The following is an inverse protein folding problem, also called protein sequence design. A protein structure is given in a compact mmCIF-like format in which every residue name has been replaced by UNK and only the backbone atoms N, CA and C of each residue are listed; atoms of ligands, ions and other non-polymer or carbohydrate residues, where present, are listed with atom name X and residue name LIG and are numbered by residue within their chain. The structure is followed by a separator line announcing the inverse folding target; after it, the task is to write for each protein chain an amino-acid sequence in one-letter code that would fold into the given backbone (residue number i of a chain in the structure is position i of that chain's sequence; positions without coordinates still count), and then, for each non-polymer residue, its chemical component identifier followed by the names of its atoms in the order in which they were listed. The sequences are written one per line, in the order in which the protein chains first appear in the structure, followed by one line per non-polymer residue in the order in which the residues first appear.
data_IF_162756149084
#
_entry.id   IF_162756149084
#
_cell.length_a   1.000
_cell.length_b   1.000
_cell.length_c   1.000
_cell.angle_alpha   90.00
_cell.angle_beta   90.00
_cell.angle_gamma   90.00
#
_symmetry.space_group_name_H-M   'P 1'
#
loop_
_entity.id
_entity.type
_entity.pdbx_description
1 polymer ?
#
# COMPACT_ATOMS: atom_id res chain seq x y z
N UNK A 1 7.56 12.15 -24.46
CA UNK A 1 6.35 11.44 -24.32
C UNK A 1 6.00 10.58 -22.97
N UNK A 2 4.90 10.30 -22.34
CA UNK A 2 4.63 9.71 -21.01
C UNK A 2 3.95 8.08 -21.61
N UNK A 3 4.62 7.19 -20.91
CA UNK A 3 3.97 5.66 -21.11
C UNK A 3 3.24 5.27 -19.72
N UNK A 4 2.92 4.56 -19.77
CA UNK A 4 1.49 4.49 -18.86
C UNK A 4 0.78 2.90 -18.92
N UNK A 5 1.37 1.63 -18.19
CA UNK A 5 1.19 0.79 -18.06
C UNK A 5 -0.10 1.19 -16.68
N UNK A 6 -1.09 -0.02 -17.21
CA UNK A 6 -2.67 0.12 -16.66
C UNK A 6 -3.02 -1.37 -16.19
N UNK A 7 -3.35 -1.90 -15.42
CA UNK A 7 -3.71 -3.06 -14.77
C UNK A 7 -5.26 -2.57 -14.19
N UNK A 8 -6.33 -3.84 -14.59
CA UNK A 8 -7.55 -4.02 -13.32
C UNK A 8 -7.55 -5.59 -12.96
N UNK A 9 -7.00 -5.77 -11.83
CA UNK A 9 -7.72 -6.61 -11.28
C UNK A 9 -9.09 -7.04 -11.75
N UNK A 10 -9.17 -8.50 -11.78
CA UNK A 10 -10.83 -9.53 -12.25
C UNK A 10 -11.46 -10.01 -11.66
N UNK A 11 -12.20 -11.02 -11.99
CA UNK A 11 -12.69 -12.45 -11.77
C UNK A 11 -12.42 -12.62 -10.04
N UNK A 12 -12.07 -12.02 -9.10
CA UNK A 12 -11.87 -11.90 -7.91
C UNK A 12 -13.33 -11.56 -7.20
N UNK A 13 -13.92 -12.88 -6.62
CA UNK A 13 -15.06 -12.56 -5.28
C UNK A 13 -14.31 -11.59 -4.07
N UNK A 14 -15.21 -10.61 -3.57
CA UNK A 14 -14.83 -9.75 -2.63
C UNK A 14 -14.21 -8.70 -3.02
N UNK A 15 -13.31 -8.67 -3.93
CA UNK A 15 -12.27 -7.93 -4.46
C UNK A 15 -12.65 -6.75 -6.06
N UNK A 16 -12.66 -7.56 -6.83
CA UNK A 16 -12.79 -6.69 -8.21
C UNK A 16 -13.19 -8.16 -8.98
N UNK A 17 -14.52 -7.59 -10.11
CA UNK A 17 -15.12 -7.88 -10.93
C UNK A 17 -14.38 -7.84 -12.30
N UNK A 18 -13.53 -6.75 -12.02
CA UNK A 18 -13.06 -6.25 -13.69
C UNK A 18 -13.72 -5.24 -13.95
N UNK A 19 -13.22 -4.71 -15.17
CA UNK A 19 -13.72 -3.50 -16.11
C UNK A 19 -13.88 -4.26 -17.75
N UNK A 20 -14.97 -3.51 -18.22
CA UNK A 20 -15.22 -3.62 -19.56
C UNK A 20 -14.22 -2.46 -20.47
N UNK A 21 -14.03 -2.83 -21.80
CA UNK A 21 -13.03 -1.89 -22.24
C UNK A 21 -12.92 -0.80 -22.04
N UNK A 22 -14.53 -0.32 -22.23
CA UNK A 22 -14.96 0.80 -22.81
C UNK A 22 -14.61 1.60 -21.45
N UNK A 23 -15.30 1.09 -20.17
CA UNK A 23 -14.76 1.73 -19.42
C UNK A 23 -13.44 1.98 -18.98
N UNK A 24 -12.49 1.30 -19.12
CA UNK A 24 -10.59 1.16 -18.99
C UNK A 24 -10.10 2.39 -20.30
N UNK A 25 -10.72 2.28 -21.49
CA UNK A 25 -10.47 3.24 -22.04
C UNK A 25 -11.16 4.99 -21.97
N UNK A 26 -12.10 5.36 -21.18
CA UNK A 26 -12.55 6.20 -20.53
C UNK A 26 -11.68 6.69 -19.25
N UNK A 27 -11.46 5.76 -18.93
CA UNK A 27 -10.14 5.91 -17.29
C UNK A 27 -8.93 6.17 -18.67
N UNK A 28 -8.37 5.85 -19.12
CA UNK A 28 -7.10 6.16 -20.00
C UNK A 28 -6.86 7.72 -20.56
N UNK A 29 -8.58 8.03 -21.26
CA UNK A 29 -8.10 9.25 -22.12
C UNK A 29 -8.32 10.46 -20.89
N UNK A 30 -8.84 9.92 -19.42
CA UNK A 30 -9.15 10.76 -18.25
C UNK A 30 -7.78 11.05 -17.80
N UNK A 31 -6.68 10.19 -18.10
CA UNK A 31 -5.36 10.08 -17.32
C UNK A 31 -4.70 10.81 -18.86
N UNK A 32 -5.15 11.23 -19.53
CA UNK A 32 -4.42 12.13 -20.50
C UNK A 32 -3.75 11.13 -21.85
N UNK A 33 -4.24 9.86 -21.90
CA UNK A 33 -3.74 8.94 -22.91
C UNK A 33 -4.23 9.38 -24.43
N UNK A 34 -3.76 9.47 -25.52
CA UNK A 34 -3.95 9.51 -26.58
C UNK A 34 -4.00 8.22 -27.43
N UNK A 35 -2.75 7.67 -27.15
CA UNK A 35 -3.23 5.88 -27.95
C UNK A 35 -3.35 5.08 -27.02
N UNK A 36 -3.67 3.92 -26.66
CA UNK A 36 -4.02 2.80 -26.20
C UNK A 36 -4.04 1.81 -27.15
N UNK A 37 -3.39 0.71 -26.33
CA UNK A 37 -2.91 -0.95 -26.43
C UNK A 37 -3.25 -1.77 -25.67
N UNK A 38 -3.80 -2.65 -25.91
CA UNK A 38 -4.50 -3.52 -25.15
C UNK A 38 -3.78 -4.89 -25.48
N UNK A 39 -2.78 -5.42 -24.21
CA UNK A 39 -2.56 -6.63 -24.46
C UNK A 39 -3.04 -7.65 -23.68
N UNK A 40 -3.07 -9.16 -24.16
CA UNK A 40 -3.39 -10.18 -23.46
C UNK A 40 -3.73 -9.78 -21.69
N UNK A 41 -4.75 -10.42 -21.08
CA UNK A 41 -5.54 -10.30 -20.08
C UNK A 41 -5.81 -11.86 -19.75
N UNK A 42 -6.60 -11.60 -18.25
CA UNK A 42 -7.13 -12.86 -17.85
C UNK A 42 -6.36 -13.09 -16.31
N UNK A 43 -6.54 -14.13 -15.95
CA UNK A 43 -6.00 -14.84 -14.68
C UNK A 43 -4.34 -14.46 -14.49
N UNK A 44 -3.93 -14.48 -15.59
CA UNK A 44 -2.36 -14.14 -15.53
C UNK A 44 -2.18 -12.66 -15.28
N UNK A 45 -2.65 -11.89 -15.66
CA UNK A 45 -2.22 -10.50 -15.43
C UNK A 45 -1.52 -9.96 -14.41
N UNK A 46 -0.19 -9.83 -14.26
CA UNK A 46 0.37 -9.14 -13.06
C UNK A 46 1.56 -8.02 -13.96
N UNK A 47 1.07 -6.95 -13.31
CA UNK A 47 2.43 -5.94 -12.63
C UNK A 47 3.24 -5.84 -11.44
N UNK A 48 4.54 -6.26 -12.54
CA UNK A 48 5.35 -6.18 -11.27
C UNK A 48 6.45 -4.66 -11.26
N UNK A 49 6.47 -4.27 -10.20
CA UNK A 49 7.79 -3.10 -10.01
C UNK A 49 8.76 -3.27 -9.38
N UNK A 50 9.67 -3.10 -9.73
CA UNK A 50 11.23 -2.50 -8.78
C UNK A 50 10.90 -1.29 -8.08
N UNK A 51 10.96 -1.02 -7.03
CA UNK A 51 10.60 0.27 -6.46
C UNK A 51 11.99 1.10 -5.86
N UNK A 52 12.47 1.69 -5.79
CA UNK A 52 13.81 2.13 -5.36
C UNK A 52 14.22 2.06 -4.05
N UNK A 53 13.17 1.98 -3.17
CA UNK A 53 14.08 1.18 -1.86
C UNK A 53 13.93 -0.03 -2.02
N UNK A 54 13.73 -1.18 -3.43
CA UNK A 54 13.67 -2.46 -3.22
C UNK A 54 14.78 -2.70 -4.22
N UNK A 55 15.58 -4.44 -4.39
CA UNK A 55 16.76 -4.77 -5.41
C UNK A 55 15.26 -5.91 -6.11
N UNK A 56 14.25 -6.34 -5.47
CA UNK A 56 13.43 -7.08 -6.37
C UNK A 56 12.03 -6.56 -6.41
N UNK A 57 11.69 -7.12 -7.90
CA UNK A 57 10.42 -6.76 -8.51
C UNK A 57 9.46 -7.18 -7.61
N UNK A 58 8.38 -6.53 -7.25
CA UNK A 58 7.02 -7.06 -6.44
C UNK A 58 5.93 -7.14 -7.27
N UNK A 59 5.02 -7.73 -7.39
CA UNK A 59 4.01 -7.85 -8.16
C UNK A 59 2.64 -6.92 -6.74
N UNK A 60 2.36 -5.42 -7.89
CA UNK A 60 1.28 -4.79 -7.16
C UNK A 60 -0.02 -4.76 -7.33
N UNK A 61 -0.17 -5.55 -8.33
CA UNK A 61 -1.84 -5.91 -8.56
C UNK A 61 -2.21 -7.43 -7.68
N UNK A 62 -3.51 -7.42 -7.74
CA UNK A 62 -4.04 -9.05 -7.22
C UNK A 62 -4.74 -9.79 -8.26
N UNK A 63 -4.25 -10.43 -8.99
CA UNK A 63 -4.19 -11.29 -9.87
C UNK A 63 -5.35 -12.22 -9.92
N UNK A 64 -6.19 -12.53 -10.30
CA UNK A 64 -7.07 -13.75 -9.95
C UNK A 64 -6.54 -15.29 -9.72
N UNK A 65 -5.31 -15.21 -10.67
CA UNK A 65 -4.14 -16.86 -10.87
C UNK A 65 -2.92 -16.41 -10.09
N UNK A 66 -2.57 -16.54 -9.37
CA UNK A 66 -1.23 -16.67 -8.88
C UNK A 66 -0.14 -17.43 -9.22
N UNK A 67 0.93 -17.30 -9.77
CA UNK A 67 2.14 -17.94 -9.98
C UNK A 67 2.03 -18.48 -11.31
N UNK A 68 1.12 -17.95 -12.71
CA UNK A 68 0.28 -18.80 -13.40
C UNK A 68 1.22 -18.47 -14.53
N UNK A 69 2.43 -19.26 -15.24
CA UNK A 69 3.48 -19.14 -16.07
C UNK A 69 3.03 -18.57 -17.37
N UNK A 70 3.43 -18.00 -18.05
CA UNK A 70 3.54 -16.89 -18.72
C UNK A 70 4.51 -16.94 -19.98
N UNK A 71 4.54 -17.25 -21.70
CA UNK A 71 5.71 -17.26 -22.83
C UNK A 71 5.95 -15.91 -22.92
N UNK A 72 5.68 -14.78 -22.58
CA UNK A 72 5.98 -13.62 -22.96
C UNK A 72 5.53 -12.52 -21.87
N UNK A 73 6.45 -11.29 -21.66
CA UNK A 73 6.13 -10.67 -20.99
C UNK A 73 7.10 -9.15 -21.91
N UNK A 74 6.25 -8.14 -21.10
CA UNK A 74 6.63 -6.49 -21.72
C UNK A 74 7.38 -5.97 -20.59
N UNK A 75 8.96 -5.73 -20.54
CA UNK A 75 9.49 -4.86 -19.70
C UNK A 75 9.90 -3.37 -20.19
N UNK A 76 9.88 -2.86 -18.87
CA UNK A 76 10.58 -1.37 -19.02
C UNK A 76 11.73 -1.35 -18.19
N UNK A 77 12.84 -1.15 -19.03
CA UNK A 77 13.98 -1.37 -18.26
C UNK A 77 14.96 0.14 -18.25
N UNK A 78 14.97 0.91 -17.28
CA UNK A 78 16.14 1.95 -16.88
C UNK A 78 17.38 1.26 -17.55
N UNK A 79 18.42 1.99 -18.70
CA UNK A 79 19.37 1.70 -19.37
C UNK A 79 20.56 2.72 -19.25
N UNK A 80 19.57 3.87 -18.28
CA UNK A 80 21.21 4.77 -18.39
C UNK A 80 21.92 4.41 -16.57
N UNK A 81 23.06 5.05 -17.08
CA UNK A 81 23.89 5.34 -15.53
C UNK A 81 23.04 6.52 -14.72
N UNK A 82 24.01 5.97 -12.98
CA UNK A 82 23.64 7.24 -12.51
C UNK A 82 24.15 8.21 -12.79
N UNK A 83 23.13 9.46 -13.02
CA UNK A 83 23.76 11.01 -13.08
C UNK A 83 25.13 11.64 -11.83
N UNK A 84 24.59 10.40 -10.31
CA UNK A 84 25.14 11.16 -9.37
C UNK A 84 24.68 12.28 -8.43
N UNK A 85 23.54 12.67 -9.07
CA UNK A 85 22.89 14.05 -8.39
C UNK A 85 21.58 13.99 -8.16
N UNK A 86 21.38 13.75 -6.90
CA UNK A 86 20.02 13.37 -6.21
C UNK A 86 19.32 14.45 -7.06
N UNK A 87 17.53 13.84 -7.39
CA UNK A 87 17.02 14.39 -8.09
C UNK A 87 15.75 15.41 -7.06
N UNK A 88 14.96 14.04 -6.57
CA UNK A 88 13.57 13.49 -5.50
C UNK A 88 13.64 12.47 -4.58
N UNK A 89 13.31 12.49 -3.62
CA UNK A 89 12.63 11.58 -3.08
C UNK A 89 11.86 10.78 -3.13
N UNK A 90 11.61 8.73 -3.32
CA UNK A 90 10.69 7.69 -3.41
C UNK A 90 10.58 7.65 -1.58
N UNK A 91 9.14 7.94 -1.72
CA UNK A 91 8.91 7.81 0.06
C UNK A 91 7.54 6.91 -0.61
N UNK A 92 7.92 5.75 0.36
CA UNK A 92 6.78 4.76 0.48
C UNK A 92 6.24 4.40 2.06
N UNK A 93 5.16 4.34 2.15
CA UNK A 93 4.19 3.86 3.18
C UNK A 93 3.74 2.21 3.41
N UNK A 94 3.71 1.90 4.60
CA UNK A 94 3.48 0.09 4.63
C UNK A 94 2.14 -0.03 4.63
N UNK A 95 1.20 0.74 3.66
CA UNK A 95 -0.24 0.73 3.18
C UNK A 95 -0.46 2.08 3.16
N UNK A 96 -1.45 2.22 1.85
CA UNK A 96 -1.51 3.88 1.37
C UNK A 96 -3.15 3.61 1.87
N UNK A 97 -4.06 2.48 2.24
CA UNK A 97 -5.08 3.05 3.51
C UNK A 97 -4.91 2.21 4.58
N UNK A 98 -5.29 3.04 5.80
CA UNK A 98 -5.13 3.00 7.05
C UNK A 98 -5.82 2.66 7.75
N UNK A 99 -6.12 2.38 9.09
CA UNK A 99 -7.45 2.30 9.85
C UNK A 99 -7.13 3.90 10.44
N UNK A 100 -7.80 4.96 10.76
CA UNK A 100 -7.73 5.82 11.47
C UNK A 100 -6.89 6.01 13.11
N UNK A 101 -5.98 6.14 13.84
CA UNK A 101 -5.37 5.67 14.90
C UNK A 101 -4.43 4.75 14.48
N UNK A 102 -4.11 4.15 13.64
CA UNK A 102 -3.23 3.17 13.61
C UNK A 102 -1.91 4.08 13.32
N UNK A 103 -0.89 3.34 13.63
CA UNK A 103 0.93 3.46 13.12
C UNK A 103 1.26 2.58 11.75
N UNK A 104 1.78 3.25 11.06
CA UNK A 104 2.21 2.99 9.89
C UNK A 104 4.16 3.06 9.23
N UNK A 105 4.89 2.08 8.85
CA UNK A 105 5.85 2.45 9.07
C UNK A 105 5.72 2.83 7.35
N UNK A 106 6.68 4.28 7.45
CA UNK A 106 7.37 5.00 6.43
C UNK A 106 9.05 4.70 6.24
N UNK A 107 9.29 4.45 4.81
CA UNK A 107 10.55 4.38 4.16
C UNK A 107 10.64 5.71 3.25
N UNK A 108 12.06 6.33 2.95
CA UNK A 108 11.98 7.15 1.77
C UNK A 108 13.88 6.72 1.02
N UNK A 109 13.59 6.35 0.27
CA UNK A 109 14.99 6.79 -0.58
C UNK A 109 15.25 7.49 -2.00
N UNK A 110 16.37 7.79 -1.59
CA UNK A 110 16.77 9.19 -2.63
C UNK A 110 16.96 8.55 -4.22
N UNK A 111 16.81 9.58 -5.11
CA UNK A 111 16.61 8.69 -6.54
C UNK A 111 17.37 10.10 -7.52
N UNK A 112 18.11 9.85 -8.17
CA UNK A 112 18.83 10.92 -9.41
C UNK A 112 17.65 10.97 -10.42
N UNK A 113 18.16 12.20 -11.30
CA UNK A 113 17.49 12.09 -12.60
C UNK A 113 17.12 11.11 -13.74
N UNK A 114 18.01 10.14 -13.37
CA UNK A 114 17.95 8.52 -14.24
C UNK A 114 16.84 8.05 -13.43
N UNK A 115 16.09 8.38 -12.38
CA UNK A 115 15.44 7.28 -11.69
C UNK A 115 16.25 6.51 -10.86
N UNK A 116 17.60 6.24 -10.96
CA UNK A 116 18.59 5.33 -10.08
C UNK A 116 18.21 5.98 -8.66
N UNK A 117 18.00 4.62 -7.70
CA UNK A 117 18.28 5.01 -6.16
C UNK A 117 19.79 5.10 -5.68
N UNK A 118 19.62 5.74 -4.41
CA UNK A 118 20.72 6.80 -4.48
C UNK A 118 20.40 6.92 -2.81
N UNK A 119 21.91 7.05 -2.06
CA UNK A 119 22.26 7.20 -1.15
C UNK A 119 21.79 8.54 -0.35
N UNK A 120 20.71 9.07 0.50
CA UNK A 120 20.82 10.82 1.04
C UNK A 120 20.11 10.82 2.00
N UNK A 121 20.95 11.27 2.71
CA UNK A 121 20.02 11.84 4.08
C UNK A 121 18.63 12.56 3.99
N UNK A 122 17.72 12.25 4.75
CA UNK A 122 16.61 13.12 4.65
C UNK A 122 16.09 13.24 6.00
N UNK A 123 14.95 14.14 6.30
CA UNK A 123 14.38 14.38 7.45
C UNK A 123 12.70 14.11 6.89
N UNK A 124 11.25 13.11 7.71
CA UNK A 124 9.95 12.91 7.05
C UNK A 124 9.63 14.61 8.08
N UNK A 125 8.37 14.71 7.55
CA UNK A 125 7.50 15.21 7.81
C UNK A 125 5.92 14.76 7.25
N UNK A 126 4.62 15.11 8.24
CA UNK A 126 3.50 14.85 8.14
C UNK A 126 2.30 15.60 8.00
N UNK A 127 1.46 15.79 7.06
CA UNK A 127 0.47 17.05 7.44
C UNK A 127 -0.27 16.82 8.27
N UNK A 128 -0.66 15.75 8.78
CA UNK A 128 -1.67 15.23 10.29
C UNK A 128 -0.81 14.11 10.91
N UNK A 129 -1.24 13.74 12.56
CA UNK A 129 -0.75 13.28 12.84
C UNK A 129 0.65 13.33 13.43
N UNK A 130 1.25 12.03 13.75
CA UNK A 130 3.03 12.32 14.59
C UNK A 130 3.79 11.23 13.80
N UNK A 131 5.38 11.84 13.27
CA UNK A 131 6.11 10.88 12.50
C UNK A 131 7.00 10.69 13.70
N UNK A 132 7.82 9.99 13.90
CA UNK A 132 8.49 9.44 14.68
C UNK A 132 10.00 8.44 14.26
N UNK A 133 11.30 9.03 14.22
CA UNK A 133 12.41 8.02 13.91
C UNK A 133 12.40 7.01 14.87
N UNK A 134 11.87 5.43 14.85
CA UNK A 134 12.70 4.79 15.64
C UNK A 134 13.93 4.46 16.16
N UNK A 135 13.97 3.57 17.13
CA UNK A 135 15.67 3.27 17.67
C UNK A 135 16.53 2.13 16.34
N UNK A 136 15.53 1.80 15.62
CA UNK A 136 15.65 0.56 14.22
C UNK A 136 16.26 1.54 12.90
N UNK A 137 15.74 2.89 12.93
CA UNK A 137 16.46 3.96 12.47
C UNK A 137 15.10 3.92 11.09
N UNK A 138 13.98 3.27 11.20
CA UNK A 138 12.65 3.32 10.48
C UNK A 138 11.59 4.49 10.89
N UNK A 139 10.73 5.18 10.23
CA UNK A 139 9.94 5.65 10.59
C UNK A 139 8.29 5.68 10.80
N UNK A 140 7.85 5.80 12.27
CA UNK A 140 6.61 5.61 12.46
C UNK A 140 5.08 6.54 12.31
N UNK A 141 5.05 6.61 10.94
CA UNK A 141 3.68 7.43 11.14
C UNK A 141 2.62 6.92 12.10
N UNK A 142 2.14 7.74 13.21
CA UNK A 142 0.82 7.66 13.64
C UNK A 142 -0.15 8.35 12.97
N UNK A 143 -1.67 7.93 12.33
CA UNK A 143 -2.46 8.61 12.25
C UNK A 143 -3.16 9.11 13.09
N UNK A 144 -4.13 10.20 12.58
CA UNK A 144 -5.11 10.61 13.70
C UNK A 144 -6.29 10.11 13.81
N UNK A 145 -7.04 9.73 14.98
CA UNK A 145 -8.17 8.99 15.32
C UNK A 145 -9.49 9.29 14.52
N UNK A 146 -9.37 10.94 14.56
CA UNK A 146 -10.71 11.70 13.13
C UNK A 146 -10.89 11.06 11.86
N UNK A 147 -9.46 10.41 11.05
CA UNK A 147 -9.21 10.28 9.53
C UNK A 147 -9.05 11.23 9.15
N UNK A 148 -7.90 11.36 8.12
CA UNK A 148 -7.73 12.45 7.08
C UNK A 148 -6.72 11.69 6.14
N UNK A 149 -6.24 12.16 5.06
CA UNK A 149 -5.61 12.42 3.78
C UNK A 149 -4.21 12.79 4.38
N UNK A 150 -2.97 11.91 4.49
CA UNK A 150 -2.21 12.17 5.38
C UNK A 150 -1.18 12.66 4.04
N UNK A 151 -0.33 13.98 3.85
CA UNK A 151 0.99 13.95 2.79
C UNK A 151 1.77 13.86 3.76
N UNK A 152 3.04 13.06 3.64
CA UNK A 152 3.91 12.58 3.93
C UNK A 152 4.99 13.15 3.25
N UNK A 153 6.00 13.99 3.92
CA UNK A 153 7.00 14.42 2.78
C UNK A 153 8.84 14.22 3.53
N UNK A 154 9.27 13.16 2.49
CA UNK A 154 10.41 13.27 2.57
C UNK A 154 11.75 14.85 2.11
N UNK A 155 12.39 15.25 2.44
CA UNK A 155 13.50 16.41 2.31
C UNK A 155 14.96 16.27 2.78
N UNK A 156 15.36 16.50 1.77
CA UNK A 156 17.33 16.22 2.39
C UNK A 156 17.99 16.81 0.72
N UNK A 157 18.95 17.86 1.50
CA UNK A 157 20.05 18.37 0.13
C UNK A 157 19.27 19.03 -0.83
N UNK A 158 18.17 19.45 -0.41
CA UNK A 158 17.42 20.72 -1.33
C UNK A 158 16.59 19.87 -2.38
N UNK A 159 16.29 18.50 -2.24
CA UNK A 159 15.03 17.68 -2.88
C UNK A 159 14.46 17.60 -2.20
N UNK A 160 12.88 17.12 -2.49
CA UNK A 160 11.57 16.52 -1.93
C UNK A 160 10.93 15.23 -2.77
N UNK A 161 9.89 14.64 -2.05
CA UNK A 161 9.34 13.65 -2.18
C UNK A 161 8.19 13.46 -1.43
N UNK A 162 6.87 13.39 -1.76
CA UNK A 162 6.33 12.33 -0.73
C UNK A 162 5.14 11.91 -1.34
N UNK A 163 4.30 10.88 -0.69
CA UNK A 163 3.05 10.24 -0.66
C UNK A 163 2.13 10.41 0.13
N UNK A 164 0.77 9.87 -0.14
CA UNK A 164 -0.26 10.15 0.85
C UNK A 164 -0.65 8.73 1.21
N UNK A 165 -0.96 9.10 2.52
CA UNK A 165 -1.77 8.24 3.16
C UNK A 165 -3.21 8.53 3.60
N UNK A 166 -4.21 7.63 3.51
CA UNK A 166 -5.54 7.44 3.89
C UNK A 166 -6.11 7.42 5.09
N UNK A 167 -6.26 7.86 6.17
CA UNK A 167 -6.53 7.35 7.23
C UNK A 167 -8.19 7.49 7.28
N UNK A 168 -8.79 5.98 7.51
CA UNK A 168 -9.68 5.77 7.09
C UNK A 168 -10.58 5.96 8.63
N UNK A 169 -11.47 6.83 8.87
CA UNK A 169 -12.30 6.53 9.97
C UNK A 169 -13.42 5.65 10.43
N UNK A 170 -14.13 5.30 9.65
CA UNK A 170 -15.65 4.52 9.70
C UNK A 170 -14.95 3.62 8.54
N UNK A 171 -14.45 2.57 8.72
CA UNK A 171 -14.64 1.32 7.67
C UNK A 171 -15.77 0.77 8.17
N UNK A 172 -16.15 -0.56 6.41
CA UNK A 172 -17.58 -0.91 6.48
C UNK A 172 -17.62 -1.96 7.30
N UNK A 173 -16.69 -2.81 7.55
CA UNK A 173 -16.27 -3.98 8.66
C UNK A 173 -15.00 -4.42 9.11
N UNK A 174 -15.46 -4.83 10.35
CA UNK A 174 -13.94 -4.98 11.55
C UNK A 174 -14.71 -6.58 11.51
N UNK A 175 -13.22 -7.00 11.51
CA UNK A 175 -13.13 -8.67 11.66
C UNK A 175 -12.10 -8.50 12.84
N UNK A 176 -12.55 -9.64 14.06
CA UNK A 176 -11.87 -10.78 15.18
C UNK A 176 -11.01 -11.75 14.27
N UNK A 177 -9.88 -12.07 14.41
CA UNK A 177 -9.14 -13.06 14.36
C UNK A 177 -8.51 -13.66 15.45
N UNK A 178 -8.43 -14.87 15.12
CA UNK A 178 -7.55 -15.86 16.10
C UNK A 178 -6.45 -16.19 15.04
N UNK A 179 -5.01 -15.67 15.08
CA UNK A 179 -4.29 -16.41 13.97
C UNK A 179 -4.73 -15.67 12.68
N UNK A 180 -4.65 -16.76 11.60
CA UNK A 180 -4.85 -16.44 10.48
C UNK A 180 -6.90 -16.38 9.86
N UNK A 181 -7.85 -17.31 11.27
CA UNK A 181 -8.85 -17.55 11.06
C UNK A 181 -9.35 -15.90 11.34
N UNK A 182 -10.47 -15.88 10.65
CA UNK A 182 -11.67 -15.00 10.99
C UNK A 182 -12.78 -15.44 12.24
N UNK A 183 -12.78 -15.05 13.35
CA UNK A 183 -13.51 -15.21 14.54
C UNK A 183 -14.66 -14.78 14.10
N UNK A 184 -16.11 -15.43 14.26
CA UNK A 184 -17.57 -15.30 14.75
C UNK A 184 -17.66 -16.17 16.37
N UNK A 185 -17.10 -17.05 17.03
CA UNK A 185 -17.14 -17.85 17.80
C UNK A 185 -16.01 -17.87 18.28
N UNK A 186 -15.29 -18.12 19.60
CA UNK A 186 -14.50 -18.69 20.56
C UNK A 186 -14.93 -19.12 21.47
N UNK A 187 -14.71 -20.21 21.90
CA UNK A 187 -14.74 -21.14 23.28
C UNK A 187 -13.44 -21.28 23.49
N UNK A 188 -12.96 -20.66 24.64
CA UNK A 188 -11.59 -20.39 25.79
C UNK A 188 -12.11 -21.71 27.10
N UNK A 189 -10.56 -21.70 27.22
CA UNK A 189 -10.75 -22.73 28.50
C UNK A 189 -10.46 -21.84 29.88
N UNK A 190 -11.69 -21.89 30.93
CA UNK A 190 -11.03 -21.09 31.55
C UNK A 190 -9.22 -21.11 32.44
N UNK A 191 -9.23 -20.08 32.57
CA UNK A 191 -7.43 -19.22 32.99
C UNK A 191 -6.69 -19.80 31.69
N UNK A 192 -6.98 -19.86 30.63
CA UNK A 192 -6.54 -20.02 29.47
C UNK A 192 -5.93 -19.05 28.65
N UNK A 193 -4.92 -18.38 27.82
CA UNK A 193 -4.68 -16.50 27.09
C UNK A 193 -4.91 -17.43 26.01
N UNK A 194 -5.59 -16.36 25.29
CA UNK A 194 -6.24 -16.39 23.70
C UNK A 194 -5.33 -14.77 22.88
N UNK A 195 -4.75 -15.02 22.19
CA UNK A 195 -4.34 -14.07 20.98
C UNK A 195 -5.24 -13.63 20.47
N UNK A 196 -6.16 -11.89 20.26
CA UNK A 196 -6.97 -12.07 19.26
C UNK A 196 -6.30 -10.82 18.65
N UNK A 197 -6.56 -10.53 17.49
CA UNK A 197 -5.91 -9.57 16.44
C UNK A 197 -7.41 -8.97 15.82
N UNK A 198 -7.40 -7.65 15.47
CA UNK A 198 -8.83 -7.20 15.09
C UNK A 198 -8.43 -6.53 13.32
N UNK A 199 -9.00 -6.76 12.56
CA UNK A 199 -8.70 -6.22 11.50
C UNK A 199 -10.31 -5.24 10.88
N UNK A 200 -9.93 -4.29 9.59
CA UNK A 200 -10.79 -3.35 8.99
C UNK A 200 -10.86 -3.41 7.62
N UNK A 201 -12.06 -3.46 7.12
CA UNK A 201 -11.96 -2.97 5.83
C UNK A 201 -12.63 -2.44 5.57
N UNK A 202 -12.46 -1.31 4.23
CA UNK A 202 -12.94 -0.32 3.75
C UNK A 202 -12.87 -0.61 2.43
N UNK A 203 -14.46 -0.24 1.91
CA UNK A 203 -14.60 -0.66 0.11
C UNK A 203 -13.56 -1.60 -0.59
N UNK A 204 -14.38 -2.90 0.04
CA UNK A 204 -13.59 -4.23 0.01
C UNK A 204 -11.95 -4.31 -0.17
N UNK A 205 -11.52 -3.21 0.57
CA UNK A 205 -9.58 -3.41 0.31
C UNK A 205 -9.36 -3.52 2.21
N UNK A 206 -8.47 -4.79 2.34
CA UNK A 206 -8.13 -4.56 3.73
C UNK A 206 -7.49 -3.69 4.08
N UNK A 207 -7.90 -2.43 5.44
CA UNK A 207 -7.04 -1.61 5.88
C UNK A 207 -5.66 -2.12 6.93
N UNK A 208 -4.74 -1.52 6.53
CA UNK A 208 -3.61 -1.54 7.63
C UNK A 208 -4.11 -0.63 9.13
N UNK A 209 -4.11 -1.61 9.68
CA UNK A 209 -4.29 -1.38 11.16
C UNK A 209 -3.35 -2.13 12.57
N UNK A 210 -3.36 -1.12 13.75
CA UNK A 210 -2.65 -2.00 14.56
C UNK A 210 -3.87 -1.44 15.73
N UNK A 211 -3.43 -2.74 16.63
CA UNK A 211 -3.86 -2.84 17.96
C UNK A 211 -4.58 -1.76 18.45
N UNK A 212 -3.86 -0.88 18.77
CA UNK A 212 -3.59 0.20 19.19
C UNK A 212 -5.28 1.60 18.89
N UNK A 213 -5.47 1.22 17.80
CA UNK A 213 -6.76 1.68 16.52
C UNK A 213 -7.90 1.03 17.03
N UNK A 214 -8.10 -0.05 17.91
CA UNK A 214 -9.39 -0.52 18.23
C UNK A 214 -9.59 -0.37 19.56
N UNK A 215 -10.56 0.11 20.37
CA UNK A 215 -11.38 -0.15 21.62
C UNK A 215 -11.91 -1.50 21.79
N UNK A 216 -11.52 -2.24 22.71
CA UNK A 216 -11.46 -3.63 23.29
C UNK A 216 -12.79 -3.55 23.96
N UNK A 217 -13.73 -4.33 24.18
CA UNK A 217 -14.54 -4.47 25.41
C UNK A 217 -14.80 -5.84 25.30
N UNK A 218 -14.86 -6.52 26.72
CA UNK A 218 -15.99 -7.69 27.06
C UNK A 218 -16.90 -7.52 27.99
N UNK A 219 -18.23 -8.23 27.43
CA UNK A 219 -19.42 -7.79 28.34
C UNK A 219 -19.84 -9.45 29.02
N UNK A 220 -20.57 -9.38 29.54
CA UNK A 220 -20.90 -10.56 30.40
C UNK A 220 -20.15 -11.22 31.68
N UNK A 221 -20.79 -12.19 32.28
CA UNK A 221 -20.50 -13.27 33.28
C UNK A 221 -19.04 -14.14 32.31
N UNK A 222 -17.75 -13.66 32.42
CA UNK A 222 -16.69 -14.46 32.18
C UNK A 222 -16.11 -15.29 33.07
N UNK A 223 -16.40 -15.72 34.08
CA UNK A 223 -16.17 -16.45 34.79
C UNK A 223 -14.57 -16.40 36.08
#
# INVERSE_FOLDING_TARGET
GTLVFYTIDGRKTGHSIGASLTQVGERLLELGCQTVLCLDGGGSTNLAVTTPDSTTATIINRPSETGRKVTNQVFLVASDRSSGRLDHFYVNAAGDYVLAGSAVSVTASGVDSNYIPMDASYTLSASAGSIAEQEDGRYLLTTPASGSDITVTASGRGAKGSTVVHAIRNPDNLTLKNGASNLTELTVTPGSKTALTAGAVWNHLPLTATNEAFTWSVSGDIG
#
